data_IF_625107866468
#
_entry.id   IF_625107866468
#
_cell.length_a   1.000
_cell.length_b   1.000
_cell.length_c   1.000
_cell.angle_alpha   90.00
_cell.angle_beta   90.00
_cell.angle_gamma   90.00
#
_symmetry.space_group_name_H-M   'P 1'
#
loop_
_entity.id
_entity.type
_entity.pdbx_description
1 polymer ?
#
# COMPACT_ATOMS: atom_id res chain seq x y z
N UNK A 1 -19.71 48.90 -4.82
CA UNK A 1 -19.93 47.51 -5.62
C UNK A 1 -19.17 46.78 -6.24
N UNK A 2 -18.80 46.00 -6.02
CA UNK A 2 -17.89 44.87 -7.39
C UNK A 2 -17.49 43.97 -7.08
N UNK A 3 -18.38 42.51 -6.76
CA UNK A 3 -17.82 41.56 -6.41
C UNK A 3 -17.65 40.53 -7.75
N UNK A 4 -16.06 40.48 -7.79
CA UNK A 4 -15.72 39.59 -8.93
C UNK A 4 -15.60 38.09 -8.67
N UNK A 5 -16.81 37.83 -8.85
CA UNK A 5 -17.15 36.06 -9.23
C UNK A 5 -16.22 35.58 -10.15
N UNK A 6 -15.31 34.84 -9.74
CA UNK A 6 -14.21 34.50 -10.60
C UNK A 6 -14.80 32.68 -10.61
N UNK A 7 -15.39 32.23 -11.62
CA UNK A 7 -15.49 31.52 -12.33
C UNK A 7 -14.49 30.69 -12.30
N UNK A 8 -13.79 29.77 -11.64
CA UNK A 8 -12.71 29.08 -11.45
C UNK A 8 -13.49 27.83 -12.17
N UNK A 9 -13.68 27.63 -13.70
CA UNK A 9 -13.98 26.21 -14.34
C UNK A 9 -12.74 25.46 -14.05
N UNK A 10 -13.25 24.31 -12.63
CA UNK A 10 -11.64 23.36 -12.30
C UNK A 10 -12.30 22.39 -13.16
N UNK A 11 -11.85 22.13 -14.94
CA UNK A 11 -11.46 20.43 -15.31
C UNK A 11 -10.80 19.71 -14.85
N UNK A 12 -11.72 19.02 -13.69
CA UNK A 12 -10.61 17.73 -13.20
C UNK A 12 -10.89 16.74 -14.51
N UNK A 13 -10.09 16.73 -15.25
CA UNK A 13 -10.27 15.56 -15.64
C UNK A 13 -9.46 13.97 -15.29
N UNK A 14 -10.73 13.47 -14.85
CA UNK A 14 -10.43 11.97 -14.35
C UNK A 14 -10.44 10.89 -15.54
N UNK A 15 -9.18 10.81 -15.88
CA UNK A 15 -8.76 9.88 -17.13
C UNK A 15 -9.08 8.47 -16.19
N UNK A 16 -10.28 7.65 -16.44
CA UNK A 16 -10.13 6.48 -15.95
C UNK A 16 -10.21 5.37 -17.40
N UNK A 17 -9.12 5.31 -17.54
CA UNK A 17 -8.33 4.34 -18.13
C UNK A 17 -8.79 3.16 -17.83
N UNK A 18 -9.07 2.01 -18.67
CA UNK A 18 -9.33 0.70 -18.42
C UNK A 18 -10.12 -0.04 -17.33
N UNK A 19 -10.93 -0.68 -17.29
CA UNK A 19 -11.86 -1.45 -16.57
C UNK A 19 -11.56 -2.93 -16.58
N UNK A 20 -10.53 -3.71 -15.75
CA UNK A 20 -10.12 -4.28 -15.72
C UNK A 20 -9.68 -5.23 -14.67
N UNK A 21 -9.85 -4.52 -13.44
CA UNK A 21 -10.39 -5.18 -12.13
C UNK A 21 -10.37 -4.36 -10.80
N UNK A 22 -11.78 -4.33 -10.49
CA UNK A 22 -12.80 -3.86 -9.95
C UNK A 22 -12.61 -3.85 -8.33
N UNK A 23 -11.46 -4.45 -8.11
CA UNK A 23 -11.02 -4.84 -6.88
C UNK A 23 -10.00 -3.96 -5.54
N UNK A 24 -9.56 -3.07 -6.64
CA UNK A 24 -8.23 -2.17 -5.93
C UNK A 24 -8.77 -1.02 -4.96
N UNK A 25 -9.86 -0.30 -5.66
CA UNK A 25 -10.56 1.16 -4.91
C UNK A 25 -11.21 0.64 -3.82
N UNK A 26 -10.45 0.04 -2.60
CA UNK A 26 -10.81 -0.17 -1.07
C UNK A 26 -10.61 1.16 -0.41
N UNK A 27 -10.31 2.50 -1.01
CA UNK A 27 -10.48 3.37 0.10
C UNK A 27 -11.56 3.97 0.23
N UNK A 28 -11.70 4.68 1.44
CA UNK A 28 -12.85 5.53 2.07
C UNK A 28 -12.85 6.64 1.14
N UNK A 29 -13.89 6.63 0.54
CA UNK A 29 -14.04 8.22 0.01
C UNK A 29 -14.70 8.96 1.05
N UNK A 30 -14.00 10.11 1.12
CA UNK A 30 -14.63 11.57 1.79
C UNK A 30 -16.24 11.41 1.38
N UNK A 31 -17.46 11.71 2.56
CA UNK A 31 -18.92 11.72 2.39
C UNK A 31 -19.20 10.65 1.35
N UNK A 32 -18.43 9.28 1.37
CA UNK A 32 -19.15 8.21 0.85
C UNK A 32 -19.62 6.76 1.86
N UNK A 33 -21.16 6.88 2.31
CA UNK A 33 -21.47 5.64 3.10
C UNK A 33 -21.51 4.57 2.33
N UNK A 34 -21.92 3.26 3.08
CA UNK A 34 -21.59 2.17 2.40
C UNK A 34 -22.85 1.74 0.88
N UNK A 35 -24.03 2.34 1.22
CA UNK A 35 -24.43 2.36 0.52
C UNK A 35 -24.58 3.32 -1.17
N UNK A 36 -23.91 4.00 -1.21
CA UNK A 36 -23.34 5.18 -2.02
C UNK A 36 -21.92 4.86 -2.78
N UNK A 37 -21.58 3.45 -2.36
CA UNK A 37 -20.18 3.09 -3.00
C UNK A 37 -20.72 1.79 -3.32
N UNK A 38 -21.57 1.10 -3.10
CA UNK A 38 -22.66 0.06 -3.89
C UNK A 38 -23.36 0.78 -5.24
N UNK A 39 -23.78 2.00 -4.77
CA UNK A 39 -24.44 2.44 -6.42
C UNK A 39 -23.48 3.00 -7.29
N UNK A 40 -22.13 3.30 -6.96
CA UNK A 40 -21.09 3.63 -7.46
C UNK A 40 -20.68 2.43 -8.02
N UNK A 41 -19.95 0.96 -7.38
CA UNK A 41 -19.84 -0.07 -8.07
C UNK A 41 -20.80 -0.41 -9.31
N UNK A 42 -22.17 -0.28 -8.70
CA UNK A 42 -22.66 -1.02 -9.86
C UNK A 42 -22.79 -0.09 -11.16
N UNK A 43 -22.68 1.03 -10.90
CA UNK A 43 -22.03 2.07 -12.47
C UNK A 43 -21.07 1.84 -12.78
N UNK A 44 -20.22 1.09 -12.13
CA UNK A 44 -19.25 1.10 -13.07
C UNK A 44 -19.49 -0.42 -13.63
N UNK A 45 -20.02 -1.59 -13.14
CA UNK A 45 -20.17 -2.85 -13.41
C UNK A 45 -20.82 -2.64 -14.64
N UNK A 46 -22.15 -1.84 -14.69
CA UNK A 46 -23.26 -1.51 -15.69
C UNK A 46 -22.30 -0.82 -17.31
N UNK A 47 -21.04 -0.41 -16.93
CA UNK A 47 -20.44 0.41 -17.55
C UNK A 47 -20.77 1.97 -17.39
N UNK A 48 -21.62 2.55 -17.10
CA UNK A 48 -22.81 3.75 -16.77
C UNK A 48 -21.98 4.72 -16.49
N UNK A 49 -21.37 5.26 -16.90
CA UNK A 49 -20.35 6.68 -17.07
C UNK A 49 -21.38 7.70 -16.58
N UNK A 50 -22.37 7.62 -17.28
CA UNK A 50 -23.00 9.06 -16.90
C UNK A 50 -23.72 8.85 -14.92
N UNK A 51 -23.89 7.79 -14.66
CA UNK A 51 -24.27 7.38 -13.30
C UNK A 51 -23.18 7.17 -12.25
N UNK A 52 -21.94 7.14 -12.71
CA UNK A 52 -20.79 7.15 -12.09
C UNK A 52 -20.37 8.27 -11.64
N UNK A 53 -20.63 9.32 -13.11
CA UNK A 53 -20.28 10.78 -13.02
C UNK A 53 -21.46 11.80 -11.81
N UNK A 54 -22.27 11.36 -12.19
CA UNK A 54 -23.74 12.28 -11.47
C UNK A 54 -23.40 11.82 -9.70
N UNK A 55 -22.89 10.65 -9.59
CA UNK A 55 -22.55 10.25 -8.32
C UNK A 55 -21.10 10.36 -8.16
N UNK A 56 -20.52 11.09 -8.27
CA UNK A 56 -19.19 11.55 -8.03
C UNK A 56 -19.00 13.37 -7.93
N UNK A 57 -19.61 13.33 -8.94
CA UNK A 57 -20.05 14.91 -9.08
C UNK A 57 -20.60 15.70 -7.44
N UNK A 58 -21.97 14.91 -7.35
CA UNK A 58 -22.58 15.04 -6.80
C UNK A 58 -21.65 15.14 -5.20
N UNK A 59 -20.75 14.63 -4.70
CA UNK A 59 -19.60 14.57 -3.80
C UNK A 59 -18.08 15.64 -3.74
N UNK A 60 -17.86 16.08 -5.38
CA UNK A 60 -16.70 16.99 -5.21
C UNK A 60 -17.33 18.01 -4.61
N UNK A 61 -17.97 18.60 -3.56
CA UNK A 61 -17.56 19.84 -3.10
C UNK A 61 -16.61 20.48 -2.05
N UNK A 62 -16.22 21.48 -2.31
CA UNK A 62 -15.05 22.19 -1.21
C UNK A 62 -14.83 21.95 0.28
N UNK A 63 -15.94 21.31 0.81
CA UNK A 63 -15.30 20.62 1.85
C UNK A 63 -15.06 19.69 1.99
N UNK A 64 -15.24 18.58 0.67
CA UNK A 64 -14.95 17.45 0.77
C UNK A 64 -13.62 17.23 0.18
N UNK A 65 -13.18 18.52 -1.01
CA UNK A 65 -11.64 18.75 -0.86
C UNK A 65 -11.14 18.80 0.03
N UNK A 66 -11.18 19.88 1.17
CA UNK A 66 -10.70 19.77 2.25
C UNK A 66 -9.98 19.03 3.17
N UNK A 67 -11.35 17.76 3.41
CA UNK A 67 -10.97 16.51 3.98
C UNK A 67 -10.10 15.39 3.53
N UNK A 68 -10.06 15.65 1.96
CA UNK A 68 -9.03 14.95 1.02
C UNK A 68 -7.83 15.36 1.62
N UNK A 69 -7.45 17.15 1.03
CA UNK A 69 -6.29 17.62 1.83
C UNK A 69 -5.54 17.20 3.27
N UNK A 70 -6.66 17.54 4.17
CA UNK A 70 -6.15 17.19 5.54
C UNK A 70 -5.72 15.90 5.61
N UNK A 71 -6.23 14.85 5.06
CA UNK A 71 -6.26 13.33 5.96
C UNK A 71 -5.12 13.31 4.65
N UNK A 72 -4.45 13.66 3.59
CA UNK A 72 -3.71 13.54 2.83
C UNK A 72 -2.36 13.75 3.68
N UNK A 73 -2.87 15.67 4.24
CA UNK A 73 -1.24 15.84 5.14
C UNK A 73 -0.81 14.80 6.18
N UNK A 74 -1.90 14.73 6.72
CA UNK A 74 -2.08 13.87 7.83
C UNK A 74 -0.98 12.64 7.62
N UNK A 75 -1.44 11.70 6.56
CA UNK A 75 -1.08 10.68 5.97
C UNK A 75 0.18 10.59 5.61
N UNK A 76 1.07 11.69 5.31
CA UNK A 76 1.97 12.39 4.30
C UNK A 76 3.34 12.00 5.47
N UNK A 77 2.72 12.96 6.53
CA UNK A 77 3.27 12.99 8.25
C UNK A 77 3.63 11.94 8.86
N UNK A 78 2.80 10.96 8.83
CA UNK A 78 2.40 9.89 9.66
C UNK A 78 3.31 9.01 8.53
N UNK A 79 3.25 9.20 7.52
CA UNK A 79 3.88 7.96 6.56
C UNK A 79 5.74 8.70 7.15
N UNK A 80 6.00 9.84 6.93
CA UNK A 80 7.07 10.24 7.42
C UNK A 80 7.67 9.84 8.44
N UNK A 81 6.71 9.89 9.45
CA UNK A 81 7.38 9.14 10.93
C UNK A 81 7.65 8.14 10.77
N UNK A 82 6.72 6.99 10.17
CA UNK A 82 6.96 5.69 9.92
C UNK A 82 8.15 4.92 9.32
N UNK A 83 8.32 5.99 7.97
CA UNK A 83 9.53 6.04 6.93
C UNK A 83 10.94 6.16 7.52
N UNK A 84 10.63 7.18 8.36
CA UNK A 84 11.86 7.60 8.92
C UNK A 84 13.12 6.20 9.71
N UNK A 85 12.25 6.27 11.05
CA UNK A 85 12.50 4.76 11.82
C UNK A 85 12.59 3.63 11.08
N UNK A 86 11.89 3.13 9.97
CA UNK A 86 12.10 2.32 9.58
C UNK A 86 13.20 2.23 7.94
N UNK A 87 13.40 3.64 7.67
CA UNK A 87 14.20 4.03 6.34
C UNK A 87 15.86 3.54 7.16
N UNK A 88 16.19 4.41 8.24
CA UNK A 88 17.57 4.24 8.77
C UNK A 88 17.99 3.17 8.98
N UNK A 89 17.22 2.29 9.77
CA UNK A 89 16.96 1.01 10.57
C UNK A 89 17.59 -0.29 8.78
N UNK A 90 16.43 0.16 7.82
CA UNK A 90 16.90 -0.44 6.84
C UNK A 90 18.14 -0.33 5.72
N UNK A 91 18.88 0.50 5.82
CA UNK A 91 19.92 1.36 5.43
C UNK A 91 20.69 0.50 5.90
N UNK A 92 21.16 0.03 6.77
CA UNK A 92 22.07 -0.34 7.65
C UNK A 92 21.90 -1.68 7.49
N UNK A 93 21.17 -2.71 8.07
CA UNK A 93 20.92 -3.55 7.20
C UNK A 93 21.04 -4.26 5.90
N UNK A 94 20.79 -3.33 4.85
CA UNK A 94 20.95 -2.75 3.41
C UNK A 94 22.63 -3.30 2.98
N UNK A 95 23.13 -2.30 3.25
CA UNK A 95 24.82 -2.37 3.59
C UNK A 95 25.30 -3.37 4.34
N UNK A 96 25.13 -3.90 5.17
CA UNK A 96 25.52 -5.38 5.70
C UNK A 96 25.50 -6.27 4.89
N UNK A 97 24.34 -6.31 4.25
CA UNK A 97 24.07 -7.70 3.12
C UNK A 97 25.04 -7.30 2.04
N UNK A 98 24.69 -6.16 1.30
CA UNK A 98 25.67 -5.39 0.22
C UNK A 98 27.26 -6.25 0.78
N UNK A 99 27.88 -5.78 1.53
CA UNK A 99 28.96 -5.82 2.01
C UNK A 99 28.98 -7.25 2.52
N UNK A 100 28.12 -8.16 2.12
CA UNK A 100 28.41 -9.19 2.91
C UNK A 100 28.63 -9.33 4.88
N UNK A 101 28.44 -8.67 5.37
CA UNK A 101 29.09 -8.46 6.55
C UNK A 101 28.05 -9.11 7.80
N UNK A 102 28.26 -10.03 8.25
CA UNK A 102 27.29 -10.74 9.54
C UNK A 102 27.02 -10.44 10.62
N UNK A 103 28.29 -9.99 11.27
CA UNK A 103 28.30 -9.40 12.39
C UNK A 103 27.88 -7.54 12.22
N UNK A 104 28.25 -7.11 11.01
CA UNK A 104 27.43 -5.68 11.39
C UNK A 104 25.99 -5.99 11.03
N UNK A 105 25.23 -7.33 10.07
CA UNK A 105 24.12 -6.95 10.04
C UNK A 105 23.25 -7.76 11.69
N UNK A 106 24.11 -8.60 11.81
CA UNK A 106 23.31 -8.72 13.21
C UNK A 106 23.30 -8.06 14.25
N UNK A 107 23.93 -6.94 14.60
CA UNK A 107 23.70 -5.97 15.42
C UNK A 107 22.95 -4.60 15.24
N UNK A 108 22.70 -4.20 13.84
CA UNK A 108 21.91 -3.77 12.90
C UNK A 108 20.46 -4.47 13.29
N UNK A 109 20.09 -5.56 12.34
CA UNK A 109 19.23 -6.21 13.05
C UNK A 109 18.08 -6.92 13.91
N UNK A 110 18.99 -6.76 15.18
CA UNK A 110 18.50 -7.22 16.33
C UNK A 110 17.16 -6.94 16.87
N UNK A 111 16.98 -5.35 16.52
CA UNK A 111 15.86 -5.61 16.90
C UNK A 111 14.14 -6.22 15.66
N UNK A 112 14.70 -6.87 14.54
CA UNK A 112 13.86 -7.20 13.60
C UNK A 112 13.24 -8.84 14.36
N UNK A 113 12.03 -8.96 13.69
CA UNK A 113 11.54 -10.39 13.75
C UNK A 113 12.78 -11.25 12.83
N UNK A 114 13.55 -10.95 12.12
CA UNK A 114 14.65 -11.45 10.88
C UNK A 114 15.56 -12.40 11.37
N UNK A 115 15.81 -11.09 12.44
CA UNK A 115 17.32 -12.14 13.33
C UNK A 115 17.16 -13.39 14.03
N UNK A 116 15.84 -13.75 14.11
CA UNK A 116 15.07 -15.30 14.73
C UNK A 116 15.43 -16.00 13.97
N UNK A 117 15.50 -15.58 12.11
CA UNK A 117 15.33 -16.86 11.08
C UNK A 117 16.69 -16.92 10.81
N UNK A 118 17.52 -15.93 10.76
CA UNK A 118 19.35 -16.04 10.21
C UNK A 118 19.50 -16.05 11.63
N UNK A 119 19.75 -17.01 11.91
CA UNK A 119 21.07 -17.10 13.30
C UNK A 119 21.98 -17.57 13.13
N UNK A 120 22.49 -17.61 12.26
CA UNK A 120 23.77 -17.72 11.92
C UNK A 120 24.55 -17.52 10.24
N UNK A 121 25.73 -17.90 10.64
CA UNK A 121 26.48 -17.17 8.76
C UNK A 121 25.93 -18.05 7.43
N UNK A 122 25.68 -19.11 8.13
CA UNK A 122 25.20 -20.00 6.53
C UNK A 122 23.80 -19.34 5.98
N UNK A 123 23.34 -19.01 7.11
CA UNK A 123 21.66 -18.68 6.69
C UNK A 123 21.20 -16.81 5.88
N UNK A 124 23.02 -16.27 6.66
CA UNK A 124 22.77 -14.95 6.47
C UNK A 124 23.61 -15.22 4.61
N UNK A 125 24.61 -16.02 4.08
CA UNK A 125 24.53 -16.01 2.93
C UNK A 125 23.63 -16.95 2.14
N UNK A 126 22.57 -17.17 2.48
CA UNK A 126 21.61 -17.28 1.62
C UNK A 126 20.55 -16.46 2.02
N UNK A 127 20.51 -15.09 2.53
CA UNK A 127 20.13 -13.43 2.94
C UNK A 127 20.51 -12.95 1.62
N UNK A 128 22.32 -13.21 2.15
CA UNK A 128 23.15 -12.36 0.87
C UNK A 128 22.66 -12.65 -0.62
N UNK A 129 22.33 -13.92 -0.97
CA UNK A 129 22.03 -14.45 -2.48
C UNK A 129 20.71 -14.19 -2.55
N UNK A 130 19.90 -13.91 -1.68
CA UNK A 130 18.21 -13.88 -1.85
C UNK A 130 18.15 -12.26 -2.82
N UNK A 131 19.09 -11.28 -1.59
CA UNK A 131 19.02 -9.88 -2.04
C UNK A 131 19.66 -9.52 -3.61
N UNK A 132 20.50 -10.10 -4.00
CA UNK A 132 21.34 -10.19 -5.54
C UNK A 132 19.90 -10.81 -6.05
N UNK A 133 19.60 -12.10 -6.43
CA UNK A 133 18.09 -12.27 -7.10
C UNK A 133 17.19 -11.47 -7.13
N UNK A 134 16.76 -10.78 -5.85
CA UNK A 134 15.68 -10.27 -5.86
C UNK A 134 15.93 -8.67 -6.54
N UNK A 135 17.71 -8.03 -6.69
CA UNK A 135 18.03 -6.96 -7.60
C UNK A 135 18.44 -7.70 -8.96
N UNK A 136 18.47 -8.45 -9.53
CA UNK A 136 18.51 -9.37 -10.97
C UNK A 136 17.25 -9.81 -11.43
N UNK A 137 16.04 -9.42 -10.70
CA UNK A 137 14.70 -10.00 -11.09
C UNK A 137 14.05 -11.33 -11.04
N UNK A 138 15.38 -12.09 -10.59
CA UNK A 138 15.13 -13.61 -10.54
C UNK A 138 14.10 -13.90 -9.45
N UNK A 139 12.83 -13.94 -10.04
CA UNK A 139 11.93 -14.02 -8.65
C UNK A 139 11.63 -16.09 -8.43
N UNK A 140 12.08 -17.12 -9.68
CA UNK A 140 12.11 -18.20 -8.69
C UNK A 140 13.59 -18.30 -7.82
N UNK A 141 14.60 -17.96 -7.95
CA UNK A 141 15.74 -17.90 -6.83
C UNK A 141 15.05 -17.24 -5.64
N UNK A 142 14.30 -16.26 -5.87
CA UNK A 142 13.69 -15.32 -4.94
C UNK A 142 13.05 -16.14 -3.96
N UNK A 143 12.12 -17.19 -4.70
CA UNK A 143 11.15 -17.88 -4.08
C UNK A 143 11.59 -19.04 -3.21
N UNK A 144 12.57 -20.08 -4.01
CA UNK A 144 13.37 -20.75 -3.29
C UNK A 144 14.66 -20.49 -1.90
N UNK A 145 15.04 -19.23 -2.53
CA UNK A 145 15.94 -18.89 -0.90
C UNK A 145 14.74 -18.65 -0.19
N UNK A 146 13.65 -17.80 -0.16
CA UNK A 146 12.70 -17.40 0.93
C UNK A 146 12.58 -18.51 1.46
N UNK A 147 12.57 -19.57 0.91
CA UNK A 147 11.46 -21.14 1.48
C UNK A 147 12.65 -21.75 1.72
N UNK A 148 13.69 -21.54 1.82
CA UNK A 148 15.01 -22.50 2.59
C UNK A 148 15.45 -21.22 3.79
N UNK A 149 14.89 -20.03 4.13
CA UNK A 149 14.98 -19.02 5.20
C UNK A 149 14.28 -19.02 6.01
N UNK A 150 12.66 -20.02 5.71
CA UNK A 150 11.48 -19.79 6.22
C UNK A 150 10.86 -18.80 6.21
N UNK A 151 11.40 -17.35 5.42
CA UNK A 151 10.47 -16.71 5.10
C UNK A 151 8.98 -16.58 4.69
N UNK A 152 8.10 -15.74 5.46
CA UNK A 152 6.77 -15.70 4.87
C UNK A 152 6.97 -15.22 3.49
N UNK A 153 6.91 -16.14 2.14
CA UNK A 153 7.21 -15.91 0.88
C UNK A 153 6.18 -14.94 -0.01
N UNK A 154 7.16 -14.04 -0.85
CA UNK A 154 6.46 -13.19 -1.82
C UNK A 154 5.67 -13.92 -2.88
N UNK A 155 5.23 -15.30 -2.54
CA UNK A 155 3.81 -15.94 -2.91
C UNK A 155 3.45 -15.54 -2.15
N UNK A 156 1.95 -14.74 -2.73
CA UNK A 156 1.02 -14.18 -2.22
C UNK A 156 -0.18 -15.07 -2.24
N UNK A 157 -0.01 -15.64 -1.16
CA UNK A 157 -1.38 -16.04 -0.97
C UNK A 157 -1.90 -14.70 -0.19
N UNK A 158 -2.64 -14.47 -0.39
CA UNK A 158 -3.80 -13.46 -0.20
C UNK A 158 -4.03 -14.14 1.31
N UNK A 159 -3.61 -14.18 3.08
CA UNK A 159 -4.31 -14.49 3.74
C UNK A 159 -5.18 -12.64 4.19
N UNK A 160 -6.26 -12.77 2.91
CA UNK A 160 -6.73 -11.95 3.56
C UNK A 160 -7.82 -13.18 4.36
N UNK A 161 -7.70 -13.29 5.89
CA UNK A 161 -7.66 -14.02 6.82
C UNK A 161 -8.91 -13.54 7.33
N UNK A 162 -10.27 -13.53 6.98
CA UNK A 162 -11.43 -13.24 8.37
C UNK A 162 -11.87 -12.06 9.09
N UNK A 163 -12.40 -11.13 7.72
CA UNK A 163 -13.31 -10.24 8.14
C UNK A 163 -14.20 -10.62 7.63
N UNK A 164 -14.66 -11.69 8.32
CA UNK A 164 -16.48 -12.02 7.47
C UNK A 164 -17.27 -12.19 9.35
N UNK A 165 -18.45 -11.32 8.59
CA UNK A 165 -19.33 -10.40 8.95
C UNK A 165 -19.82 -10.99 10.43
N UNK A 166 -20.50 -10.28 11.11
CA UNK A 166 -21.91 -10.26 12.00
C UNK A 166 -22.14 -12.01 12.35
N UNK A 167 -22.22 -12.00 13.58
CA UNK A 167 -22.63 -13.30 14.78
C UNK A 167 -23.20 -12.36 16.14
N UNK A 168 -23.80 -11.20 15.89
CA UNK A 168 -25.01 -11.16 17.12
C UNK A 168 -25.93 -12.00 16.86
N UNK A 169 -25.76 -12.77 18.02
CA UNK A 169 -27.08 -13.76 17.70
C UNK A 169 -27.89 -13.84 19.51
N UNK A 170 -28.86 -13.18 19.19
CA UNK A 170 -29.79 -13.06 20.25
C UNK A 170 -29.72 -12.84 21.70
#
# INVERSE_FOLDING_TARGET
>A
MNRKKLFGVLAIVIVVASIATVSAYQGKFPGMDTAGRGEMLNAIQAKDFNAWKDLMSARLTEENFNKLVERHAAMSEKRGSISSGRGAFNEQIIQAIENGDYEAWKEAAVNTPMITKIDNEDKFNILVQLHQAKQDGDYAKVKELSEQLGLPGVSGKNKMSGYSGRGRRI
#
